data_IF_240812965302
#
_entry.id   IF_240812965302
#
_cell.length_a   1.000
_cell.length_b   1.000
_cell.length_c   1.000
_cell.angle_alpha   90.00
_cell.angle_beta   90.00
_cell.angle_gamma   90.00
#
_symmetry.space_group_name_H-M   'P 1'
#
loop_
_entity.id
_entity.type
_entity.pdbx_description
1 polymer ?
#
# COMPACT_ATOMS: atom_id res chain seq x y z
N UNK A 1 2.46 5.19 7.81
CA UNK A 1 1.33 4.15 7.75
C UNK A 1 1.17 3.73 6.80
N UNK A 2 2.11 2.54 6.05
CA UNK A 2 2.23 2.32 4.73
C UNK A 2 1.62 0.93 4.80
N UNK A 3 1.67 0.35 5.47
CA UNK A 3 1.52 -1.66 5.42
C UNK A 3 -0.36 -1.40 5.57
N UNK A 4 -1.17 -0.96 6.50
CA UNK A 4 -2.32 -0.70 7.15
C UNK A 4 -3.28 -0.99 5.76
N UNK A 5 -2.52 -0.15 4.53
CA UNK A 5 -3.89 -0.15 3.84
C UNK A 5 -4.41 -1.13 3.04
N UNK A 6 -3.24 -1.91 2.19
CA UNK A 6 -3.68 -2.99 1.80
C UNK A 6 -3.78 -4.04 2.45
N UNK A 7 -4.44 -4.31 4.12
CA UNK A 7 -4.54 -5.22 4.88
C UNK A 7 -6.17 -4.55 4.75
N UNK A 8 -6.66 -3.02 4.49
CA UNK A 8 -7.89 -2.82 4.88
C UNK A 8 -8.91 -3.43 3.62
N UNK A 9 -7.71 -2.97 2.64
CA UNK A 9 -8.10 -3.27 1.03
C UNK A 9 -8.74 -5.03 1.17
N UNK A 10 -7.25 -5.35 1.67
CA UNK A 10 -7.82 -7.49 1.37
C UNK A 10 -8.87 -7.97 2.46
N UNK A 11 -8.63 -6.93 3.72
CA UNK A 11 -10.54 -7.33 4.27
C UNK A 11 -11.49 -7.09 3.28
N UNK A 12 -11.86 -5.80 2.65
CA UNK A 12 -13.09 -5.29 2.39
C UNK A 12 -13.39 -5.74 0.99
N UNK A 13 -12.32 -6.68 0.35
CA UNK A 13 -12.66 -7.51 -0.85
C UNK A 13 -12.73 -9.03 -0.74
N UNK A 14 -12.30 -9.33 0.49
CA UNK A 14 -12.62 -10.46 0.97
C UNK A 14 -13.89 -10.82 2.04
N UNK A 15 -14.55 -9.54 2.54
CA UNK A 15 -15.89 -9.83 2.75
C UNK A 15 -16.46 -9.61 1.81
N UNK A 16 -16.69 -9.02 0.97
CA UNK A 16 -17.40 -8.93 -0.34
C UNK A 16 -17.57 -10.17 -1.26
N UNK A 17 -16.32 -10.82 -0.95
CA UNK A 17 -16.21 -12.07 -1.79
C UNK A 17 -17.00 -13.16 -1.07
N UNK A 18 -16.78 -13.15 0.35
CA UNK A 18 -17.46 -13.83 1.65
C UNK A 18 -19.16 -13.82 1.91
N UNK A 19 -19.45 -12.67 1.51
CA UNK A 19 -20.83 -12.60 1.53
C UNK A 19 -21.62 -12.76 0.38
N UNK A 20 -21.51 -13.51 -0.36
CA UNK A 20 -22.22 -13.74 -1.57
C UNK A 20 -23.45 -14.29 -1.52
N UNK A 21 -23.84 -14.83 -0.41
CA UNK A 21 -25.24 -15.43 0.00
C UNK A 21 -26.57 -14.46 0.02
N UNK A 22 -26.36 -13.28 0.43
CA UNK A 22 -27.09 -11.84 0.46
C UNK A 22 -26.98 -11.06 -0.68
N UNK A 23 -28.22 -10.99 -1.50
CA UNK A 23 -28.67 -10.38 -2.81
C UNK A 23 -28.93 -9.12 -2.07
N UNK A 24 -29.86 -8.54 -1.60
CA UNK A 24 -30.07 -7.80 -0.77
C UNK A 24 -29.40 -6.50 -0.15
N UNK A 25 -28.40 -7.55 0.44
CA UNK A 25 -27.10 -6.73 1.30
C UNK A 25 -26.35 -5.62 0.56
N UNK A 26 -25.84 -6.53 -0.73
CA UNK A 26 -25.36 -6.47 -1.88
C UNK A 26 -25.43 -4.90 -2.57
N UNK A 27 -26.61 -5.17 -2.87
CA UNK A 27 -27.36 -3.72 -3.15
C UNK A 27 -27.28 -2.20 -2.41
N UNK A 28 -27.40 -2.75 -1.27
CA UNK A 28 -26.99 -2.09 -0.16
C UNK A 28 -25.74 -1.39 -0.42
N UNK A 29 -24.55 -2.11 0.02
CA UNK A 29 -23.50 -1.97 0.23
C UNK A 29 -23.29 -1.27 -0.83
N UNK A 30 -23.11 -1.69 -2.12
CA UNK A 30 -23.12 -1.27 -3.26
C UNK A 30 -23.38 0.53 -3.56
N UNK A 31 -24.68 1.04 -3.16
CA UNK A 31 -25.06 2.08 -3.57
C UNK A 31 -24.61 3.22 -2.39
N UNK A 32 -24.22 2.55 -1.07
CA UNK A 32 -23.43 3.12 0.05
C UNK A 32 -21.82 3.49 -0.51
N UNK A 33 -21.22 2.52 -1.18
CA UNK A 33 -19.68 2.60 -1.80
C UNK A 33 -19.87 3.37 -3.13
N UNK A 34 -20.56 3.40 -3.92
CA UNK A 34 -21.26 4.07 -4.70
C UNK A 34 -20.71 5.79 -4.87
N UNK A 35 -21.90 6.25 -3.65
CA UNK A 35 -21.80 7.27 -2.85
C UNK A 35 -20.46 7.99 -2.66
N UNK A 36 -19.53 6.77 -1.92
CA UNK A 36 -18.15 7.59 -1.72
C UNK A 36 -17.19 7.43 -2.35
N UNK A 37 -17.27 6.50 -3.22
CA UNK A 37 -16.30 6.60 -4.77
C UNK A 37 -16.41 7.42 -5.94
N UNK A 38 -18.22 8.35 -6.16
CA UNK A 38 -18.15 9.38 -6.87
C UNK A 38 -17.77 10.59 -5.85
N UNK A 39 -16.95 10.54 -4.57
CA UNK A 39 -16.58 11.81 -3.74
C UNK A 39 -15.35 12.74 -4.74
N UNK A 40 -14.90 14.02 -5.43
CA UNK A 40 -14.12 14.48 -5.54
C UNK A 40 -12.92 13.85 -4.70
N UNK A 41 -12.32 14.02 -4.04
CA UNK A 41 -11.37 13.45 -3.30
C UNK A 41 -10.96 11.63 -3.36
N UNK A 42 -11.85 11.38 -3.52
CA UNK A 42 -11.40 9.55 -4.23
C UNK A 42 -11.02 9.41 -5.61
N UNK A 43 -11.67 10.41 -6.21
CA UNK A 43 -11.42 10.43 -7.77
C UNK A 43 -10.18 11.04 -8.39
N UNK A 44 -9.35 12.20 -7.13
CA UNK A 44 -8.67 12.55 -7.39
C UNK A 44 -7.13 11.96 -7.11
N UNK A 45 -7.50 10.70 -5.84
CA UNK A 45 -6.39 10.13 -5.61
C UNK A 45 -6.31 9.03 -6.57
N UNK A 46 -7.73 8.61 -7.05
CA UNK A 46 -7.23 7.29 -7.97
C UNK A 46 -6.87 7.80 -9.72
N UNK A 47 -6.85 9.23 -9.82
CA UNK A 47 -6.24 9.79 -11.01
C UNK A 47 -5.05 9.71 -10.35
N UNK A 48 -4.17 10.55 -8.96
CA UNK A 48 -2.72 10.55 -9.45
C UNK A 48 -2.02 9.02 -9.38
N UNK A 49 -2.93 8.13 -9.03
CA UNK A 49 -2.48 6.55 -8.75
C UNK A 49 -2.33 6.30 -10.10
N UNK A 50 -3.69 6.57 -11.08
CA UNK A 50 -3.44 6.39 -12.62
C UNK A 50 -2.15 6.71 -13.37
N UNK A 51 -2.39 7.90 -13.10
CA UNK A 51 -1.25 8.68 -13.58
C UNK A 51 0.31 8.05 -13.41
N UNK A 52 0.50 8.12 -11.98
CA UNK A 52 1.97 7.21 -11.53
C UNK A 52 2.38 5.40 -12.07
N UNK A 53 0.55 5.33 -12.11
CA UNK A 53 0.74 3.67 -12.47
C UNK A 53 0.34 3.53 -14.27
N UNK A 54 0.17 4.29 -15.13
CA UNK A 54 0.13 4.43 -16.44
C UNK A 54 1.34 4.54 -17.03
N UNK A 55 2.20 5.45 -16.19
CA UNK A 55 3.02 5.84 -17.07
C UNK A 55 4.14 4.20 -16.47
N UNK A 56 3.90 3.78 -16.20
CA UNK A 56 4.86 2.13 -15.48
C UNK A 56 4.34 1.10 -16.22
N UNK A 57 2.87 0.88 -15.84
CA UNK A 57 2.15 0.02 -16.35
C UNK A 57 2.05 -0.50 -18.39
N UNK A 58 2.26 0.40 -18.98
CA UNK A 58 2.29 0.05 -20.66
C UNK A 58 3.11 -0.20 -21.03
N UNK A 59 4.71 -0.80 -19.96
CA UNK A 59 5.64 -1.39 -20.35
C UNK A 59 5.36 -3.21 -19.80
N UNK A 60 4.53 -3.51 -19.02
CA UNK A 60 3.89 -4.81 -18.22
C UNK A 60 2.79 -5.63 -18.49
N UNK A 61 2.01 -5.38 -19.72
CA UNK A 61 0.62 -6.29 -19.99
C UNK A 61 0.95 -7.16 -19.69
N UNK A 62 2.50 -8.35 -20.04
CA UNK A 62 2.28 -9.39 -20.21
C UNK A 62 2.30 -10.16 -19.13
N UNK A 63 3.37 -10.09 -18.12
CA UNK A 63 3.33 -10.46 -17.12
C UNK A 63 2.24 -10.75 -15.99
N UNK A 64 1.75 -9.45 -15.86
CA UNK A 64 0.21 -9.09 -15.34
C UNK A 64 -1.00 -9.83 -15.40
N UNK A 65 -0.73 -10.22 -17.34
CA UNK A 65 -2.34 -11.24 -17.46
C UNK A 65 -1.88 -12.60 -16.83
N UNK A 66 -0.48 -12.95 -16.96
CA UNK A 66 0.23 -14.33 -16.88
C UNK A 66 -0.09 -14.48 -15.25
N UNK A 67 -0.17 -13.34 -14.23
CA UNK A 67 0.09 -13.50 -13.03
C UNK A 67 -1.66 -13.96 -12.90
N UNK A 68 -2.51 -13.14 -13.21
CA UNK A 68 -4.19 -13.52 -13.19
C UNK A 68 -4.43 -14.32 -13.67
N UNK A 69 -4.02 -15.21 -14.91
CA UNK A 69 -4.19 -16.62 -15.40
C UNK A 69 -3.92 -17.69 -13.96
N UNK A 70 -2.67 -17.14 -13.79
CA UNK A 70 -1.69 -18.33 -12.68
C UNK A 70 -3.01 -18.34 -11.26
N UNK A 71 -3.42 -17.32 -10.74
CA UNK A 71 -4.41 -17.45 -10.06
C UNK A 71 -5.81 -17.86 -10.19
N UNK A 72 -6.41 -17.66 -11.22
CA UNK A 72 -7.40 -18.29 -11.29
C UNK A 72 -7.01 -19.61 -11.75
N UNK A 73 -6.41 -19.85 -11.91
CA UNK A 73 -6.33 -22.13 -12.49
C UNK A 73 -5.68 -22.32 -11.21
N UNK A 74 -5.16 -21.53 -9.93
CA UNK A 74 -4.75 -22.13 -9.03
C UNK A 74 -5.99 -21.98 -7.86
N UNK A 75 -7.12 -21.30 -8.49
CA UNK A 75 -8.24 -20.97 -7.59
C UNK A 75 -9.23 -22.10 -7.77
N UNK A 76 -9.38 -21.91 -9.41
CA UNK A 76 -10.28 -23.20 -10.07
C UNK A 76 -9.84 -24.31 -9.84
N UNK A 77 -8.74 -24.40 -9.63
CA UNK A 77 -7.92 -26.61 -9.88
C UNK A 77 -8.15 -27.04 -8.97
N UNK A 78 -9.03 -28.26 -9.30
CA UNK A 78 -9.29 -29.57 -8.22
C UNK A 78 -10.19 -29.33 -7.87
N UNK A 79 -10.69 -30.45 -6.98
CA UNK A 79 -12.06 -31.55 -5.66
C UNK A 79 -11.22 -31.04 -4.56
N UNK A 80 -11.11 -30.06 -4.47
CA UNK A 80 -11.07 -29.48 -3.07
C UNK A 80 -12.01 -29.11 -2.15
N UNK A 81 -12.52 -30.01 -1.35
CA UNK A 81 -13.23 -29.23 -0.72
C UNK A 81 -13.27 -28.11 0.22
N UNK A 82 -14.41 -26.84 0.39
CA UNK A 82 -14.34 -25.91 0.64
C UNK A 82 -13.57 -25.56 2.28
N UNK A 83 -13.32 -26.56 3.13
CA UNK A 83 -12.11 -26.72 4.07
C UNK A 83 -10.86 -26.73 3.79
N UNK A 84 -10.42 -27.45 2.70
CA UNK A 84 -8.85 -27.32 1.82
C UNK A 84 -8.67 -26.59 1.39
N UNK A 85 -10.00 -25.69 0.44
CA UNK A 85 -9.73 -24.31 0.02
C UNK A 85 -9.54 -23.35 0.99
N UNK A 86 -9.98 -23.08 2.03
CA UNK A 86 -9.74 -22.36 3.36
C UNK A 86 -8.60 -22.11 3.50
N UNK A 87 -8.16 -23.44 4.35
CA UNK A 87 -6.91 -23.98 4.82
C UNK A 87 -5.66 -22.93 3.68
N UNK A 88 -5.53 -23.93 2.75
CA UNK A 88 -4.94 -23.32 1.72
C UNK A 88 -4.71 -21.85 1.72
N UNK A 89 -5.36 -21.17 1.44
CA UNK A 89 -5.78 -19.53 1.48
C UNK A 89 -5.22 -18.75 2.94
N UNK A 90 -5.37 -19.24 3.83
CA UNK A 90 -5.11 -19.22 5.34
C UNK A 90 -3.26 -19.50 5.67
N UNK A 91 -2.93 -20.31 4.85
CA UNK A 91 -1.65 -20.76 4.85
C UNK A 91 -0.91 -19.93 3.98
N UNK A 92 -1.23 -19.75 2.66
CA UNK A 92 -0.63 -18.95 1.77
C UNK A 92 -0.70 -17.18 2.29
N UNK A 93 -1.65 -17.02 3.45
CA UNK A 93 -1.91 -15.48 3.50
C UNK A 93 -0.98 -15.38 4.96
N UNK A 94 -0.90 -16.52 5.80
CA UNK A 94 0.07 -16.29 6.71
C UNK A 94 1.63 -16.46 6.34
N UNK A 95 1.80 -17.53 5.25
CA UNK A 95 3.23 -16.96 4.87
C UNK A 95 3.47 -15.36 4.35
N UNK A 96 2.35 -15.31 3.29
CA UNK A 96 2.81 -13.90 2.51
C UNK A 96 3.16 -12.94 3.92
N UNK A 97 2.52 -12.89 4.88
CA UNK A 97 2.59 -12.21 6.30
C UNK A 97 3.69 -11.89 6.69
N UNK A 98 4.03 -13.20 6.82
CA UNK A 98 5.67 -13.26 7.30
C UNK A 98 6.54 -12.63 6.77
N UNK A 99 6.85 -13.50 5.25
CA UNK A 99 7.56 -12.49 4.28
C UNK A 99 7.82 -11.09 4.74
N UNK A 100 6.80 -10.24 4.48
CA UNK A 100 6.25 -8.87 4.80
C UNK A 100 7.04 -8.60 6.40
N UNK A 101 6.81 -8.99 7.37
CA UNK A 101 7.48 -8.88 8.79
C UNK A 101 8.80 -9.23 8.52
N UNK A 102 9.59 -10.18 7.95
CA UNK A 102 11.21 -10.25 7.83
C UNK A 102 11.50 -9.16 7.01
N UNK A 103 10.77 -8.87 5.50
CA UNK A 103 11.42 -7.73 4.99
C UNK A 103 11.63 -6.49 5.57
N UNK A 104 10.46 -6.58 6.28
CA UNK A 104 10.32 -5.20 6.97
C UNK A 104 11.10 -4.91 8.23
N UNK A 105 11.55 -6.10 9.06
CA UNK A 105 12.69 -5.96 10.09
C UNK A 105 14.33 -5.90 9.52
N UNK A 106 14.09 -6.56 8.15
CA UNK A 106 15.48 -6.42 7.45
C UNK A 106 15.63 -4.61 7.69
N UNK A 107 14.87 -4.34 6.56
CA UNK A 107 15.52 -2.98 6.55
C UNK A 107 14.97 -1.64 7.48
N UNK A 108 14.12 -2.18 8.58
CA UNK A 108 14.29 -1.43 9.91
C UNK A 108 15.68 -1.41 10.41
N UNK A 109 16.55 -2.89 10.53
CA UNK A 109 17.94 -2.91 10.96
C UNK A 109 18.65 -2.08 10.08
N UNK A 110 19.02 -2.00 8.45
CA UNK A 110 19.37 -1.78 7.66
C UNK A 110 19.52 0.15 8.02
N UNK A 111 18.06 0.60 8.56
CA UNK A 111 17.90 2.35 8.73
C UNK A 111 18.41 2.55 9.64
N UNK A 112 18.50 1.55 11.18
CA UNK A 112 19.34 1.92 12.80
C UNK A 112 20.23 1.96 12.05
N UNK A 113 21.50 0.67 11.33
CA UNK A 113 22.77 1.03 11.10
C UNK A 113 22.92 2.45 10.47
N UNK A 114 22.23 2.43 9.42
CA UNK A 114 22.25 3.95 8.89
C UNK A 114 22.10 4.94 9.91
N UNK A 115 21.39 4.95 10.45
CA UNK A 115 21.18 5.84 11.75
C UNK A 115 22.42 6.24 12.80
N UNK A 116 23.22 5.05 13.10
CA UNK A 116 24.36 4.95 14.23
C UNK A 116 25.17 5.40 13.57
N UNK A 117 25.25 5.36 12.14
CA UNK A 117 26.54 5.53 11.39
C UNK A 117 26.38 7.48 11.01
N UNK A 118 25.50 7.63 11.22
CA UNK A 118 25.40 9.27 10.82
C UNK A 118 25.43 9.79 12.46
N UNK A 119 25.28 9.39 13.70
CA UNK A 119 25.31 9.63 15.04
C UNK A 119 27.08 9.63 15.08
N UNK A 120 27.20 9.19 14.94
CA UNK A 120 29.15 8.94 15.10
C UNK A 120 29.36 10.29 13.98
N UNK A 121 28.68 11.06 13.12
CA UNK A 121 29.54 12.05 12.81
C UNK A 121 28.38 13.19 13.61
N UNK A 122 28.70 13.31 14.59
CA UNK A 122 27.95 14.35 15.26
C UNK A 122 28.90 15.96 14.56
N UNK A 123 28.49 17.07 14.51
CA UNK A 123 28.46 18.23 13.87
C UNK A 123 29.42 18.90 14.76
N UNK A 124 31.17 19.02 14.67
CA UNK A 124 32.06 19.63 15.43
C UNK A 124 32.15 20.87 14.80
N UNK A 125 31.81 22.40 14.78
CA UNK A 125 32.48 23.41 14.97
C UNK A 125 32.43 23.91 13.22
N UNK A 126 31.39 24.86 13.20
CA UNK A 126 31.91 26.53 12.91
C UNK A 126 30.51 27.22 13.67
N UNK A 127 30.68 28.79 14.71
CA UNK A 127 30.27 29.62 15.12
C UNK A 127 28.97 30.01 14.01
N UNK A 128 28.51 31.31 15.09
CA UNK A 128 27.32 31.70 13.82
C UNK A 128 28.02 33.42 13.31
N UNK A 129 27.52 33.00 12.09
CA UNK A 129 27.93 34.60 11.70
C UNK A 129 26.95 35.27 10.62
N UNK A 130 26.25 36.09 11.31
CA UNK A 130 25.70 37.52 10.78
C UNK A 130 25.67 37.72 8.85
N UNK A 131 24.16 37.23 9.24
CA UNK A 131 23.65 38.18 7.68
C UNK A 131 22.05 38.12 7.25
N UNK A 132 21.67 38.76 8.81
CA UNK A 132 20.72 39.76 8.25
C UNK A 132 20.15 40.95 9.23
N UNK A 133 21.16 41.84 8.96
CA UNK A 133 20.83 42.98 9.39
C UNK A 133 21.19 44.55 8.60
N UNK A 134 20.96 45.09 7.43
CA UNK A 134 20.76 46.19 6.74
C UNK A 134 19.00 46.38 6.37
N UNK A 135 18.24 46.98 6.74
CA UNK A 135 16.85 46.89 6.46
C UNK A 135 16.44 47.81 7.42
N UNK A 136 16.97 48.67 8.17
CA UNK A 136 16.47 50.42 8.57
C UNK A 136 17.67 51.44 8.44
N UNK A 137 17.60 52.16 8.03
CA UNK A 137 17.93 54.01 8.34
C UNK A 137 18.78 54.70 7.31
N UNK A 138 18.15 55.29 6.96
CA UNK A 138 18.26 56.75 6.45
C UNK A 138 16.90 57.79 6.33
N UNK A 139 16.26 58.44 6.82
CA UNK A 139 17.09 59.56 7.58
C UNK A 139 17.21 60.62 7.21
N UNK A 140 16.00 61.66 7.22
CA UNK A 140 15.96 62.92 7.38
C UNK A 140 14.53 63.27 7.69
#
# INVERSE_FOLDING_TARGET
MKGKIGLVVGIGVGYVLGTRAGRERYEQIKTQWLKVWNLDPVQDQVDKVKGYVGDKAAAVPGAIWTGVQKVVKSASGGDKTAGQRLDSAVAAGRKAADDIVDATEDAVEEVKDAAKKDDAKKPAAKKPASSRSTAAKSGS
#
